data_IF_682380554110
#
_entry.id   IF_682380554110
#
_cell.length_a   1.000
_cell.length_b   1.000
_cell.length_c   1.000
_cell.angle_alpha   90.00
_cell.angle_beta   90.00
_cell.angle_gamma   90.00
#
_symmetry.space_group_name_H-M   'P 1'
#
loop_
_entity.id
_entity.type
_entity.pdbx_description
1 polymer ?
#
# COMPACT_ATOMS: atom_id res chain seq x y z
N UNK A 1 -3.51 7.61 30.50
CA UNK A 1 -3.52 7.96 29.76
C UNK A 1 -4.56 8.17 28.78
N UNK A 2 -5.50 9.46 28.17
CA UNK A 2 -6.29 8.90 27.34
C UNK A 2 -6.00 8.68 25.83
N UNK A 3 -6.03 7.69 25.71
CA UNK A 3 -6.49 7.70 24.62
C UNK A 3 -6.93 8.40 23.35
N UNK A 4 -6.44 9.77 22.95
CA UNK A 4 -7.00 10.67 22.30
C UNK A 4 -7.56 9.73 20.80
N UNK A 5 -8.50 9.38 20.53
CA UNK A 5 -9.21 9.09 19.59
C UNK A 5 -8.72 9.26 18.30
N UNK A 6 -7.70 8.70 17.57
CA UNK A 6 -6.94 9.58 16.36
C UNK A 6 -8.46 9.93 15.41
N UNK A 7 -8.21 10.79 14.72
CA UNK A 7 -9.25 11.77 13.90
C UNK A 7 -9.23 10.52 12.70
N UNK A 8 -10.56 10.60 11.88
CA UNK A 8 -10.85 9.79 10.55
C UNK A 8 -9.60 10.00 10.00
N UNK A 9 -8.93 11.34 9.81
CA UNK A 9 -7.84 12.49 8.71
C UNK A 9 -6.59 10.97 9.38
N UNK A 10 -6.48 11.44 10.24
CA UNK A 10 -4.95 10.71 10.92
C UNK A 10 -5.07 9.58 10.07
N UNK A 11 -6.31 8.17 11.35
CA UNK A 11 -6.07 7.05 10.44
C UNK A 11 -6.24 7.27 8.67
N UNK A 12 -6.91 7.69 7.87
CA UNK A 12 -6.86 7.49 6.81
C UNK A 12 -5.21 8.19 6.23
N UNK A 13 -4.40 8.99 6.56
CA UNK A 13 -3.30 9.61 6.48
C UNK A 13 -2.03 8.19 7.10
N UNK A 14 -2.33 7.81 8.32
CA UNK A 14 -1.22 6.91 8.49
C UNK A 14 -1.70 5.22 7.87
N UNK A 15 -3.11 5.26 7.29
CA UNK A 15 -3.09 3.92 6.37
C UNK A 15 -2.48 4.10 4.72
N UNK A 16 -2.73 5.58 4.58
CA UNK A 16 -1.72 5.75 3.23
C UNK A 16 -0.72 5.45 2.97
N UNK A 17 -0.32 6.15 4.13
CA UNK A 17 1.45 6.50 4.39
C UNK A 17 1.71 4.46 4.94
N UNK A 18 0.97 3.89 5.25
CA UNK A 18 1.44 2.64 5.53
C UNK A 18 1.66 1.73 4.45
N UNK A 19 0.58 1.86 3.25
CA UNK A 19 0.62 1.56 2.07
C UNK A 19 1.91 1.78 0.86
N UNK A 20 1.79 3.55 1.39
CA UNK A 20 2.99 3.55 0.36
C UNK A 20 4.63 2.98 0.74
N UNK A 21 4.73 3.20 2.14
CA UNK A 21 6.14 2.12 2.63
C UNK A 21 6.22 0.41 2.37
N UNK A 22 4.67 0.64 2.32
CA UNK A 22 4.89 -1.55 1.67
C UNK A 22 4.88 -1.27 0.35
N UNK A 23 4.57 -0.48 -0.74
CA UNK A 23 4.67 -0.61 -1.75
C UNK A 23 6.66 0.17 -2.18
N UNK A 24 6.80 1.22 -0.97
CA UNK A 24 8.07 1.07 -2.19
C UNK A 24 9.33 -0.13 -0.86
N UNK A 25 8.88 -0.66 -0.14
CA UNK A 25 9.36 -1.74 0.17
C UNK A 25 9.40 -2.82 -0.46
N UNK A 26 8.35 -3.60 -1.03
CA UNK A 26 8.35 -4.18 -2.51
C UNK A 26 8.93 -3.88 -3.33
N UNK A 27 8.72 -2.22 -3.86
CA UNK A 27 9.93 -1.98 -5.13
C UNK A 27 11.70 -2.45 -4.84
N UNK A 28 11.79 -2.10 -3.60
CA UNK A 28 13.58 -1.88 -3.28
C UNK A 28 13.67 -3.41 -2.66
N UNK A 29 12.50 -4.59 -2.29
CA UNK A 29 13.12 -5.70 -2.42
C UNK A 29 13.26 -6.72 -3.71
N UNK A 30 12.48 -6.28 -4.73
CA UNK A 30 12.39 -6.92 -6.39
C UNK A 30 13.86 -6.15 -6.45
N UNK A 31 13.81 -4.53 -6.51
CA UNK A 31 15.06 -4.49 -6.99
C UNK A 31 16.60 -5.11 -6.50
N UNK A 32 16.78 -5.05 -5.37
CA UNK A 32 17.78 -5.90 -4.31
C UNK A 32 17.77 -7.44 -4.89
N UNK A 33 16.78 -7.80 -5.00
CA UNK A 33 17.28 -9.55 -6.07
C UNK A 33 17.49 -9.19 -7.27
N UNK A 34 16.60 -8.52 -8.01
CA UNK A 34 17.80 -8.52 -9.25
C UNK A 34 18.98 -7.82 -9.17
N UNK A 35 19.31 -6.91 -8.51
CA UNK A 35 20.68 -6.31 -8.00
C UNK A 35 21.97 -7.34 -7.97
N UNK A 36 21.64 -8.62 -7.01
CA UNK A 36 22.40 -9.50 -6.65
C UNK A 36 22.56 -10.48 -7.71
N UNK A 37 22.04 -10.52 -8.70
CA UNK A 37 22.27 -11.63 -10.08
C UNK A 37 22.73 -10.69 -11.14
N UNK A 38 22.81 -9.51 -10.70
CA UNK A 38 23.79 -8.65 -11.92
C UNK A 38 25.73 -9.10 -11.84
N UNK A 39 26.07 -9.68 -11.23
CA UNK A 39 27.01 -10.60 -11.73
C UNK A 39 27.25 -11.97 -12.13
N UNK A 40 25.68 -12.03 -12.55
CA UNK A 40 25.99 -13.94 -13.18
C UNK A 40 24.68 -13.96 -14.39
N UNK A 41 25.44 -13.91 -15.67
CA UNK A 41 24.83 -13.32 -17.22
C UNK A 41 23.40 -14.23 -17.81
N UNK A 42 22.43 -14.62 -16.50
CA UNK A 42 21.57 -15.50 -17.09
C UNK A 42 20.00 -15.32 -16.17
N UNK A 43 19.62 -14.45 -16.66
CA UNK A 43 18.41 -14.30 -16.03
C UNK A 43 16.99 -15.39 -16.25
N UNK A 44 17.47 -16.16 -16.54
CA UNK A 44 16.35 -17.34 -16.95
C UNK A 44 16.33 -18.35 -15.86
N UNK A 45 17.11 -18.45 -14.92
CA UNK A 45 16.81 -19.12 -13.25
C UNK A 45 16.38 -18.46 -12.27
N UNK A 46 16.37 -16.98 -12.00
CA UNK A 46 16.73 -16.04 -10.73
C UNK A 46 15.22 -16.51 -10.16
N UNK A 47 15.25 -17.05 -9.19
CA UNK A 47 14.02 -17.02 -8.30
C UNK A 47 13.69 -15.69 -7.35
N UNK A 48 12.76 -15.26 -7.52
CA UNK A 48 13.35 -13.66 -7.20
C UNK A 48 11.95 -13.74 -5.93
N UNK A 49 12.42 -13.97 -5.12
CA UNK A 49 11.63 -14.07 -3.85
C UNK A 49 11.26 -12.59 -3.15
N UNK A 50 10.04 -12.33 -2.48
CA UNK A 50 10.03 -11.49 -2.25
C UNK A 50 8.30 -11.35 -0.87
N UNK A 51 8.45 -10.80 -0.29
CA UNK A 51 7.81 -11.02 1.32
C UNK A 51 6.27 -9.94 0.76
N UNK A 52 5.33 -10.60 0.38
CA UNK A 52 4.09 -9.98 -0.04
C UNK A 52 2.96 -10.21 1.44
N UNK A 53 2.82 -9.36 2.30
CA UNK A 53 2.19 -9.24 2.98
C UNK A 53 2.16 -10.25 4.72
N UNK A 54 3.44 -10.89 4.67
CA UNK A 54 4.77 -11.59 5.58
C UNK A 54 4.27 -12.93 4.82
N UNK A 55 4.20 -13.25 3.79
CA UNK A 55 4.00 -14.22 2.40
C UNK A 55 5.55 -14.36 1.68
N UNK A 56 6.71 -14.76 1.94
CA UNK A 56 7.23 -15.23 1.02
C UNK A 56 7.40 -15.53 -0.30
N UNK A 57 7.20 -14.86 -1.22
CA UNK A 57 6.62 -15.58 -3.15
C UNK A 57 7.53 -15.46 -4.09
N UNK A 58 7.52 -16.20 -5.04
CA UNK A 58 8.44 -16.14 -5.78
C UNK A 58 7.81 -15.38 -6.91
N UNK A 59 7.95 -14.00 -7.59
CA UNK A 59 7.50 -13.10 -8.26
C UNK A 59 7.86 -13.52 -9.55
N UNK A 60 9.32 -14.50 -9.60
CA UNK A 60 9.77 -14.83 -11.13
C UNK A 60 8.80 -16.08 -11.86
N UNK A 61 8.05 -16.33 -11.02
CA UNK A 61 6.97 -17.37 -11.58
C UNK A 61 5.67 -16.49 -12.10
N UNK A 62 5.20 -16.91 -12.86
CA UNK A 62 3.65 -16.45 -13.78
C UNK A 62 2.72 -16.66 -12.38
N UNK A 63 2.57 -17.09 -11.63
CA UNK A 63 1.71 -17.23 -10.31
C UNK A 63 1.98 -16.62 -9.03
N UNK A 64 3.51 -16.00 -8.80
CA UNK A 64 3.69 -15.20 -7.79
C UNK A 64 3.35 -13.83 -8.59
N UNK A 65 3.73 -13.49 -9.55
CA UNK A 65 3.55 -12.32 -10.30
C UNK A 65 2.30 -11.88 -10.31
N UNK A 66 1.13 -12.78 -9.96
CA UNK A 66 -0.33 -12.51 -10.19
C UNK A 66 -0.69 -12.24 -8.18
N UNK A 67 -0.04 -12.81 -7.98
CA UNK A 67 -0.14 -12.88 -6.50
C UNK A 67 0.53 -11.39 -5.82
N UNK A 68 1.19 -11.00 -6.36
CA UNK A 68 1.92 -9.27 -6.27
C UNK A 68 0.94 -8.39 -6.95
N UNK A 69 0.87 -8.47 -7.64
CA UNK A 69 -0.91 -7.57 -8.89
C UNK A 69 -1.83 -7.95 -8.11
N UNK A 70 -2.39 -8.71 -7.34
CA UNK A 70 -3.26 -8.74 -6.57
C UNK A 70 -3.24 -8.43 -5.76
N UNK A 71 -1.97 -8.26 -4.77
CA UNK A 71 -1.55 -7.17 -3.27
C UNK A 71 -1.79 -5.79 -3.42
N UNK A 72 -0.47 -5.95 -4.78
CA UNK A 72 -0.50 -3.58 -5.57
C UNK A 72 -2.36 -3.24 -4.88
N UNK A 73 -3.16 -4.27 -6.28
CA UNK A 73 -4.57 -3.61 -6.53
C UNK A 73 -5.14 -3.05 -5.34
N UNK A 74 -5.01 -4.49 -3.98
CA UNK A 74 -5.63 -4.28 -2.75
C UNK A 74 -5.01 -2.85 -1.74
N UNK A 75 -3.78 -2.90 -2.13
CA UNK A 75 -3.27 -1.33 -1.67
C UNK A 75 -3.45 -0.22 -1.92
N UNK A 76 -3.86 -0.32 -3.53
CA UNK A 76 -4.41 1.09 -4.21
C UNK A 76 -5.55 1.08 -4.21
N UNK A 77 -6.62 -0.07 -3.63
CA UNK A 77 -8.39 0.08 -3.06
C UNK A 77 -8.24 0.73 -1.75
N UNK A 78 -7.06 0.36 -0.96
CA UNK A 78 -7.41 0.98 0.35
C UNK A 78 -6.90 2.54 -0.07
N UNK A 79 -5.38 3.06 -0.37
CA UNK A 79 -5.83 4.43 -0.75
C UNK A 79 -6.78 5.04 -0.94
N UNK A 80 -7.40 4.34 -1.80
CA UNK A 80 -8.31 5.12 -2.91
C UNK A 80 -9.93 5.54 -1.88
N UNK A 81 -9.88 4.56 -0.91
CA UNK A 81 -11.02 4.06 0.05
C UNK A 81 -10.73 5.12 1.54
N UNK A 82 -9.20 5.42 1.86
CA UNK A 82 -8.89 6.33 3.15
C UNK A 82 -9.01 7.39 2.29
N UNK A 83 -8.79 8.03 0.87
CA UNK A 83 -8.69 9.19 0.95
C UNK A 83 -10.58 10.03 0.23
N UNK A 84 -11.28 8.63 0.09
CA UNK A 84 -12.60 9.21 0.15
C UNK A 84 -13.51 9.03 1.64
N UNK A 85 -13.07 8.76 2.58
CA UNK A 85 -13.27 8.83 3.91
C UNK A 85 -12.73 10.28 3.93
N UNK A 86 -12.20 10.69 3.78
CA UNK A 86 -11.98 11.65 4.17
C UNK A 86 -12.29 12.98 3.65
N UNK A 87 -12.31 13.34 2.54
CA UNK A 87 -13.17 13.96 1.19
C UNK A 87 -14.76 13.77 1.89
N UNK A 88 -15.38 12.59 2.01
CA UNK A 88 -16.90 12.27 3.05
C UNK A 88 -16.46 12.99 4.07
N UNK A 89 -15.72 12.89 4.77
CA UNK A 89 -16.13 13.73 6.05
C UNK A 89 -15.59 15.43 6.03
N UNK A 90 -14.95 16.01 5.25
CA UNK A 90 -14.97 17.20 4.55
C UNK A 90 -15.99 18.01 4.06
N UNK A 91 -17.04 17.19 3.61
CA UNK A 91 -18.09 17.26 2.54
C UNK A 91 -19.49 17.15 3.82
N UNK A 92 -19.21 16.35 4.69
CA UNK A 92 -20.17 16.29 5.87
C UNK A 92 -19.76 17.24 6.93
N UNK A 93 -18.71 17.61 7.37
CA UNK A 93 -18.72 19.05 8.06
C UNK A 93 -19.03 20.23 7.24
N UNK A 94 -18.89 20.40 6.22
CA UNK A 94 -19.53 21.39 5.54
C UNK A 94 -20.64 21.71 5.31
N UNK A 95 -21.55 20.64 5.01
CA UNK A 95 -22.69 20.21 5.06
C UNK A 95 -23.53 20.83 6.39
N UNK A 96 -22.78 19.96 7.96
CA UNK A 96 -23.07 20.71 9.33
C UNK A 96 -22.82 22.41 9.40
N UNK A 97 -21.96 23.09 8.58
CA UNK A 97 -21.82 23.90 9.01
C UNK A 97 -22.62 24.87 8.30
N UNK A 98 -22.94 24.65 7.11
CA UNK A 98 -23.96 25.40 5.78
C UNK A 98 -25.48 25.25 6.88
N UNK A 99 -26.11 23.76 7.44
CA UNK A 99 -27.14 23.47 8.13
C UNK A 99 -27.06 24.82 9.49
N UNK A 100 -26.41 24.85 10.38
CA UNK A 100 -25.72 25.69 11.75
C UNK A 100 -26.22 26.95 11.53
N UNK A 101 -25.70 27.74 9.92
CA UNK A 101 -25.45 28.79 9.87
C UNK A 101 -27.16 29.40 9.05
N UNK A 102 -28.46 28.44 8.48
CA UNK A 102 -29.59 28.76 7.58
C UNK A 102 -30.22 28.69 8.68
#
# INVERSE_FOLDING_TARGET
MADTPNTIEQNAYDVASSCDNSIDQLMEDIKSAIAVDGENDTIEDTTINVNVGGTDIDVSSGGGALVLDSYLSKLSTIEQTAASAVSKKNQMAERTRQIVRS
#
